data_IF_390514926441
#
_entry.id   IF_390514926441
#
_cell.length_a   1.000
_cell.length_b   1.000
_cell.length_c   1.000
_cell.angle_alpha   90.00
_cell.angle_beta   90.00
_cell.angle_gamma   90.00
#
_symmetry.space_group_name_H-M   'P 1'
#
loop_
_entity.id
_entity.type
_entity.pdbx_description
1 polymer ?
#
# COMPACT_ATOMS: atom_id res chain seq x y z
N UNK A 1 -7.10 31.86 1.82
CA UNK A 1 -6.50 30.32 2.11
C UNK A 1 -5.66 30.15 2.70
N UNK A 2 -6.16 29.47 3.38
CA UNK A 2 -5.10 29.00 5.37
C UNK A 2 -3.87 28.80 4.56
N UNK A 3 -2.99 29.55 5.18
CA UNK A 3 -1.28 28.91 4.93
C UNK A 3 -1.36 27.73 4.86
N UNK A 4 -0.49 26.59 3.91
CA UNK A 4 -0.43 25.31 3.83
C UNK A 4 1.04 25.80 4.32
N UNK A 5 0.93 24.87 5.37
CA UNK A 5 2.62 24.35 5.68
C UNK A 5 3.70 24.03 4.57
N UNK A 6 4.90 24.95 4.81
CA UNK A 6 5.34 23.82 3.61
C UNK A 6 6.31 22.58 3.77
N UNK A 7 6.25 22.12 2.75
CA UNK A 7 6.53 21.12 2.65
C UNK A 7 7.62 20.57 3.71
N UNK A 8 7.80 19.66 4.80
CA UNK A 8 9.26 19.31 5.56
C UNK A 8 10.20 19.00 4.10
N UNK A 9 11.82 19.50 4.58
CA UNK A 9 12.74 18.77 3.82
C UNK A 9 12.86 17.12 4.19
N UNK A 10 13.79 16.66 3.31
CA UNK A 10 13.85 15.11 3.46
C UNK A 10 14.51 15.22 5.20
N UNK A 11 15.71 15.96 4.77
CA UNK A 11 16.75 16.32 6.18
C UNK A 11 15.91 16.67 7.34
N UNK A 12 14.83 17.48 7.22
CA UNK A 12 13.79 17.61 8.84
C UNK A 12 13.27 16.38 9.25
N UNK A 13 12.63 15.65 8.05
CA UNK A 13 11.53 14.66 8.69
C UNK A 13 13.01 13.37 9.64
N UNK A 14 13.95 13.29 8.88
CA UNK A 14 14.89 12.31 9.20
C UNK A 14 15.05 12.70 11.20
N UNK A 15 15.92 13.69 10.64
CA UNK A 15 16.09 14.75 12.27
C UNK A 15 15.00 14.27 12.95
N UNK A 16 13.95 14.47 12.65
CA UNK A 16 12.69 14.02 13.70
C UNK A 16 12.60 12.64 13.75
N UNK A 17 12.72 11.96 13.08
CA UNK A 17 12.93 10.25 13.31
C UNK A 17 13.64 9.49 14.09
N UNK A 18 15.52 10.40 13.12
CA UNK A 18 16.63 9.80 14.33
C UNK A 18 16.54 9.22 15.36
N UNK A 19 16.25 10.68 16.63
CA UNK A 19 16.23 10.05 17.77
C UNK A 19 15.47 9.18 18.25
N UNK A 20 14.48 8.53 17.81
CA UNK A 20 13.09 7.68 18.43
C UNK A 20 13.27 6.06 17.39
N UNK A 21 14.71 5.99 17.18
CA UNK A 21 14.55 4.57 16.06
C UNK A 21 14.90 3.59 17.67
N UNK A 22 14.99 4.50 18.62
CA UNK A 22 14.89 3.26 20.37
C UNK A 22 13.49 2.72 20.39
N UNK A 23 12.62 3.84 20.05
CA UNK A 23 10.95 3.62 20.20
C UNK A 23 10.60 2.59 19.22
N UNK A 24 10.91 3.00 17.73
CA UNK A 24 10.75 1.63 16.70
C UNK A 24 11.57 0.54 16.67
N UNK A 25 12.38 0.33 17.51
CA UNK A 25 12.70 -1.04 17.54
C UNK A 25 11.85 -1.64 18.50
N UNK A 26 11.20 -1.18 19.93
CA UNK A 26 10.18 -1.64 20.67
C UNK A 26 8.73 -1.76 19.71
N UNK A 27 8.92 -1.32 19.12
CA UNK A 27 7.30 -1.16 18.20
C UNK A 27 8.03 -2.37 16.93
N UNK A 28 8.65 -2.29 16.29
CA UNK A 28 9.32 -3.39 15.57
C UNK A 28 9.03 -5.34 16.37
N UNK A 29 9.56 -5.25 17.44
CA UNK A 29 9.83 -6.21 18.51
C UNK A 29 8.20 -6.66 18.54
N UNK A 30 7.45 -5.11 19.42
CA UNK A 30 5.92 -5.82 18.91
C UNK A 30 5.12 -6.17 17.91
N UNK A 31 5.31 -5.71 16.58
CA UNK A 31 4.80 -6.15 15.48
C UNK A 31 5.30 -7.45 15.39
N UNK A 32 6.41 -7.87 15.52
CA UNK A 32 7.16 -9.28 14.90
C UNK A 32 6.29 -10.17 16.10
N UNK A 33 5.88 -9.86 17.11
CA UNK A 33 5.19 -10.56 18.55
C UNK A 33 3.42 -10.90 17.90
N UNK A 34 3.18 -9.96 17.78
CA UNK A 34 1.93 -9.96 17.07
C UNK A 34 1.54 -10.85 15.64
N UNK A 35 2.63 -10.77 14.83
CA UNK A 35 2.43 -11.76 13.36
C UNK A 35 2.83 -12.91 14.03
N UNK A 36 3.33 -12.97 14.53
CA UNK A 36 3.98 -14.75 15.32
C UNK A 36 3.03 -15.29 16.09
N UNK A 37 2.27 -14.87 16.76
CA UNK A 37 1.21 -15.33 17.72
C UNK A 37 -0.07 -15.45 17.12
N UNK A 38 -0.18 -14.41 16.23
CA UNK A 38 -1.35 -15.03 14.91
C UNK A 38 -0.67 -15.88 13.92
N UNK A 39 -0.44 -15.96 13.55
CA UNK A 39 0.21 -17.12 12.57
C UNK A 39 0.38 -18.44 13.59
N UNK A 40 0.91 -18.62 14.70
CA UNK A 40 0.73 -19.69 15.73
C UNK A 40 -0.32 -19.90 16.23
N UNK A 41 -1.40 -19.16 16.34
CA UNK A 41 -3.06 -19.41 16.93
C UNK A 41 -3.61 -20.11 15.72
N UNK A 42 -3.04 -19.69 14.47
CA UNK A 42 -3.70 -19.76 13.27
C UNK A 42 -3.73 -20.99 12.26
N UNK A 43 -2.14 -21.20 12.79
CA UNK A 43 -1.87 -22.41 11.77
C UNK A 43 -1.86 -22.16 10.68
N UNK A 44 -1.58 -20.87 10.07
CA UNK A 44 -2.22 -20.59 8.49
C UNK A 44 -1.68 -19.12 8.54
N UNK A 45 -0.17 -18.66 7.53
CA UNK A 45 -0.14 -17.69 7.04
C UNK A 45 1.22 -17.91 6.71
N UNK A 46 2.33 -16.46 6.38
CA UNK A 46 3.29 -16.45 5.94
C UNK A 46 4.14 -15.27 7.19
N UNK A 47 4.56 -16.17 7.54
CA UNK A 47 5.63 -15.14 8.91
C UNK A 47 7.04 -14.89 8.10
N UNK A 48 7.66 -15.74 7.01
CA UNK A 48 9.22 -14.69 6.30
C UNK A 48 8.92 -13.50 6.01
N UNK A 49 8.12 -13.39 4.99
CA UNK A 49 7.75 -12.25 3.96
C UNK A 49 6.65 -11.24 4.94
N UNK A 50 5.90 -11.23 6.06
CA UNK A 50 6.01 -10.56 7.03
C UNK A 50 6.53 -9.56 7.75
N UNK A 51 7.53 -10.68 8.34
CA UNK A 51 8.97 -10.04 9.14
C UNK A 51 9.93 -9.19 8.68
N UNK A 52 10.25 -9.53 8.06
CA UNK A 52 10.99 -9.21 6.61
C UNK A 52 11.12 -7.74 5.86
N UNK A 53 9.83 -7.40 5.61
CA UNK A 53 9.21 -5.78 6.05
C UNK A 53 9.21 -4.64 6.91
N UNK A 54 9.21 -5.64 8.17
CA UNK A 54 9.11 -4.29 8.91
C UNK A 54 9.32 -3.32 9.24
N UNK A 55 10.67 -3.44 9.18
CA UNK A 55 11.56 -1.71 9.19
C UNK A 55 10.98 -0.58 8.12
N UNK A 56 10.71 -1.51 6.86
CA UNK A 56 10.33 -0.82 6.16
C UNK A 56 8.63 0.00 6.22
N UNK A 57 8.33 -0.69 6.32
CA UNK A 57 6.70 -0.69 7.27
C UNK A 57 6.57 0.45 8.04
N UNK A 58 7.35 -0.10 9.01
CA UNK A 58 7.09 1.02 10.12
C UNK A 58 8.04 2.87 9.78
N UNK A 59 8.68 2.68 9.07
CA UNK A 59 9.67 3.51 8.39
C UNK A 59 8.60 4.87 7.87
N UNK A 60 7.96 3.60 6.69
CA UNK A 60 6.99 4.33 5.82
C UNK A 60 5.78 5.63 7.26
N UNK A 61 5.38 4.45 7.46
CA UNK A 61 4.14 4.74 8.69
C UNK A 61 4.58 6.15 9.55
N UNK A 62 6.00 6.05 9.93
CA UNK A 62 6.48 7.20 11.42
C UNK A 62 7.44 7.76 10.82
N UNK A 63 8.11 8.15 9.84
CA UNK A 63 8.82 9.15 9.23
C UNK A 63 8.35 10.26 8.88
N UNK A 64 7.09 10.29 8.09
CA UNK A 64 6.68 11.09 7.54
C UNK A 64 6.99 11.04 5.99
N UNK A 65 7.33 10.08 5.73
CA UNK A 65 7.43 9.83 4.16
C UNK A 65 6.24 9.72 3.57
N UNK A 66 5.34 9.05 4.32
CA UNK A 66 3.93 8.72 4.03
C UNK A 66 3.10 9.61 4.50
N UNK A 67 2.39 10.45 3.91
CA UNK A 67 1.13 10.94 4.67
C UNK A 67 -0.30 10.51 4.59
N UNK A 68 -0.96 10.38 6.02
CA UNK A 68 -1.74 9.25 6.01
C UNK A 68 -2.37 9.66 7.61
N UNK A 69 -3.60 9.04 7.47
CA UNK A 69 -4.52 9.02 9.00
C UNK A 69 -4.75 7.62 9.51
N UNK A 70 -4.49 7.54 10.28
CA UNK A 70 -4.97 6.25 10.41
C UNK A 70 -6.13 5.86 11.49
N UNK A 71 -6.54 6.94 11.83
CA UNK A 71 -8.18 7.10 12.49
C UNK A 71 -9.25 7.66 11.55
N UNK A 72 -8.64 7.53 10.24
CA UNK A 72 -9.58 8.16 9.43
C UNK A 72 -9.12 7.32 8.18
N UNK A 73 -8.63 6.06 7.80
CA UNK A 73 -7.98 5.51 6.59
C UNK A 73 -8.99 5.66 5.30
N UNK A 74 -10.20 6.50 5.30
CA UNK A 74 -10.84 7.07 3.68
C UNK A 74 -10.42 8.41 3.38
N UNK A 75 -9.58 9.19 4.28
CA UNK A 75 -9.19 10.54 3.90
C UNK A 75 -8.95 10.53 2.09
N UNK A 76 -9.67 11.36 1.67
CA UNK A 76 -9.50 11.25 -0.45
C UNK A 76 -7.95 11.34 -0.32
N UNK A 77 -7.21 12.52 0.37
CA UNK A 77 -6.03 12.91 -0.27
C UNK A 77 -4.70 12.45 0.85
N UNK A 78 -5.34 11.23 1.55
CA UNK A 78 -3.80 10.44 2.06
C UNK A 78 -3.31 9.63 0.83
N UNK A 79 -1.92 9.65 1.29
CA UNK A 79 -1.24 8.62 0.12
C UNK A 79 -1.95 7.33 0.45
N UNK A 80 -1.68 6.48 -0.51
CA UNK A 80 -2.24 5.02 -0.80
C UNK A 80 -1.19 4.01 -0.57
N UNK A 81 -1.13 2.97 -0.03
CA UNK A 81 -0.51 1.31 0.37
C UNK A 81 -1.33 0.39 -0.30
N UNK A 82 -0.68 -0.17 -1.45
CA UNK A 82 -0.69 -1.14 -2.00
C UNK A 82 -0.02 -2.65 -1.66
N UNK A 83 -0.45 -3.77 -1.41
CA UNK A 83 0.25 -4.43 -0.46
C UNK A 83 0.08 -5.53 -1.51
N UNK A 84 1.04 -5.39 -3.08
CA UNK A 84 1.18 -6.62 -3.86
C UNK A 84 1.97 -7.57 -4.05
N UNK A 85 2.40 -7.92 -2.89
CA UNK A 85 3.02 -8.96 -2.05
C UNK A 85 1.53 -9.76 -1.08
N UNK A 86 0.44 -9.78 -1.25
CA UNK A 86 -1.16 -9.98 -0.53
C UNK A 86 -0.50 -10.62 0.53
N UNK A 87 0.17 -12.39 -0.13
CA UNK A 87 0.46 -12.98 1.37
C UNK A 87 1.18 -12.67 2.65
N UNK A 88 1.67 -11.34 2.58
CA UNK A 88 2.43 -10.97 3.32
C UNK A 88 1.73 -10.01 4.53
N UNK A 89 -0.04 -9.73 4.33
CA UNK A 89 -0.75 -8.89 4.94
C UNK A 89 -0.98 -9.31 6.07
N UNK A 90 -0.22 -10.17 7.15
CA UNK A 90 -0.13 -10.12 8.23
C UNK A 90 0.90 -9.11 9.10
N UNK A 91 1.69 -8.63 8.40
CA UNK A 91 2.68 -7.52 9.02
C UNK A 91 1.70 -6.50 8.65
N UNK A 92 0.87 -5.85 8.04
CA UNK A 92 -0.18 -4.39 8.06
C UNK A 92 -0.94 -4.48 9.38
N UNK A 93 -1.35 -6.40 9.10
CA UNK A 93 -2.59 -6.40 10.42
C UNK A 93 -1.92 -5.94 11.38
N UNK A 94 -0.70 -6.69 12.34
CA UNK A 94 -0.06 -6.63 13.15
C UNK A 94 0.62 -5.06 13.78
N UNK A 95 1.31 -4.37 12.44
CA UNK A 95 1.44 -3.04 12.79
C UNK A 95 0.41 -1.91 12.63
N UNK A 96 -0.72 -2.14 12.27
CA UNK A 96 -1.78 -1.43 12.50
C UNK A 96 -2.64 -1.76 13.88
N UNK A 97 -2.55 -2.74 14.71
CA UNK A 97 -2.84 -3.03 15.85
C UNK A 97 -2.16 -2.38 16.91
N UNK A 98 -0.22 -2.97 16.69
CA UNK A 98 0.08 -2.01 17.71
C UNK A 98 0.15 -1.00 17.48
N UNK A 99 0.03 0.12 16.29
CA UNK A 99 -0.44 1.63 16.48
C UNK A 99 -1.43 2.24 16.82
N UNK A 100 -2.80 1.37 16.74
CA UNK A 100 -3.81 1.54 17.20
C UNK A 100 -4.04 1.53 19.18
N UNK A 101 -3.28 0.60 19.30
CA UNK A 101 -3.15 0.52 20.91
C UNK A 101 -2.52 1.72 21.21
N UNK A 102 -1.21 1.95 21.00
CA UNK A 102 -0.99 3.02 21.51
C UNK A 102 -1.44 4.61 21.70
N UNK A 103 -2.82 4.29 20.39
CA UNK A 103 -3.41 6.26 20.55
C UNK A 103 -4.87 5.30 21.82
N UNK A 104 -4.97 4.38 21.70
CA UNK A 104 -6.09 3.97 22.54
C UNK A 104 -5.52 4.04 24.40
N UNK A 105 -4.16 3.74 24.75
CA UNK A 105 -3.75 3.68 25.69
C UNK A 105 -3.67 5.10 25.90
N UNK A 106 -2.95 6.12 25.35
CA UNK A 106 -2.98 7.32 25.21
C UNK A 106 -4.38 8.19 25.64
N UNK A 107 -5.36 7.87 24.28
CA UNK A 107 -6.42 8.73 24.65
C UNK A 107 -7.23 7.70 26.55
N UNK A 108 -6.62 6.85 26.74
CA UNK A 108 -7.18 6.33 27.96
C UNK A 108 -6.68 6.78 29.22
N UNK A 109 -5.29 7.26 29.21
CA UNK A 109 -4.55 8.10 30.26
C UNK A 109 -5.02 9.32 30.29
N UNK A 110 -5.15 10.18 29.36
CA UNK A 110 -5.41 11.51 29.26
C UNK A 110 -7.37 11.90 28.72
N UNK A 111 -7.55 11.41 27.93
CA UNK A 111 -8.98 12.04 27.68
C UNK A 111 -9.11 12.53 26.33
N UNK A 112 -7.46 13.01 26.00
CA UNK A 112 -7.25 14.11 24.76
C UNK A 112 -8.30 13.37 23.03
N UNK A 113 -9.11 14.63 22.53
CA UNK A 113 -9.89 14.06 21.40
C UNK A 113 -8.97 13.89 20.55
N UNK A 114 -7.58 14.58 20.74
CA UNK A 114 -7.24 14.22 19.38
C UNK A 114 -6.43 12.89 19.30
N UNK A 115 -6.46 12.44 20.27
CA UNK A 115 -6.42 10.46 20.29
C UNK A 115 -7.40 10.06 20.13
N UNK A 116 -8.34 10.67 20.19
CA UNK A 116 -10.06 9.45 20.04
C UNK A 116 -10.17 9.00 18.64
N UNK A 117 -10.85 7.48 18.53
CA UNK A 117 -10.91 7.28 17.00
C UNK A 117 -11.98 8.05 16.69
N UNK A 118 -12.54 8.62 15.91
CA UNK A 118 -14.07 8.83 15.19
C UNK A 118 -14.88 7.90 15.33
N UNK A 119 -16.08 7.42 15.50
CA UNK A 119 -17.19 6.73 14.87
C UNK A 119 -17.25 5.55 16.39
N UNK A 120 -16.50 5.56 17.30
CA UNK A 120 -16.16 4.49 18.59
C UNK A 120 -15.23 3.71 18.13
N UNK A 121 -14.32 3.98 16.91
CA UNK A 121 -13.04 3.33 16.48
C UNK A 121 -13.78 1.80 16.09
N UNK A 122 -14.74 2.08 14.75
CA UNK A 122 -15.39 1.30 14.11
C UNK A 122 -14.48 0.63 13.18
N UNK A 123 -13.06 1.67 12.12
CA UNK A 123 -12.63 1.54 11.34
C UNK A 123 -10.84 1.09 12.13
N UNK A 124 -10.62 1.29 13.71
CA UNK A 124 -9.62 1.14 13.96
C UNK A 124 -9.20 -0.50 14.15
N UNK A 125 -8.03 -1.20 13.38
CA UNK A 125 -7.64 -2.94 13.73
C UNK A 125 -7.04 -2.95 14.93
N UNK A 126 -7.30 -3.64 15.48
CA UNK A 126 -6.77 -4.06 17.27
C UNK A 126 -6.10 -5.46 17.33
N UNK A 127 -5.76 -5.72 18.84
CA UNK A 127 -5.29 -6.61 18.53
C UNK A 127 -5.62 -8.02 18.66
N UNK A 128 -7.29 -8.03 19.28
CA UNK A 128 -8.10 -8.87 19.22
C UNK A 128 -8.55 -8.91 18.01
N UNK A 129 -8.36 -8.63 16.83
CA UNK A 129 -8.82 -8.84 15.62
C UNK A 129 -7.90 -9.92 14.97
N UNK A 130 -6.61 -10.01 15.48
CA UNK A 130 -5.73 -11.03 14.88
C UNK A 130 -6.35 -12.21 15.49
N UNK A 131 -7.21 -12.38 16.20
CA UNK A 131 -7.78 -13.61 16.93
C UNK A 131 -8.54 -14.07 15.76
N UNK A 132 -8.99 -13.37 14.63
CA UNK A 132 -9.66 -13.90 14.12
C UNK A 132 -9.25 -13.65 12.59
N UNK A 133 -7.54 -13.97 12.49
CA UNK A 133 -7.30 -13.75 10.96
C UNK A 133 -7.22 -15.16 9.91
N UNK A 134 -7.82 -15.04 8.80
CA UNK A 134 -8.52 -16.20 8.29
C UNK A 134 -9.69 -16.78 8.72
N UNK A 135 -10.51 -16.41 9.65
CA UNK A 135 -12.22 -16.91 10.24
C UNK A 135 -13.26 -16.32 9.72
N UNK A 136 -14.24 -16.84 9.20
CA UNK A 136 -15.36 -15.66 8.36
C UNK A 136 -15.69 -14.90 9.22
N UNK A 137 -15.98 -13.66 9.17
CA UNK A 137 -16.09 -12.61 9.45
C UNK A 137 -14.93 -11.67 10.62
N UNK A 138 -13.82 -12.38 10.25
CA UNK A 138 -12.74 -11.85 10.68
C UNK A 138 -12.01 -11.17 9.51
N UNK A 139 -10.18 -11.19 10.02
CA UNK A 139 -9.35 -10.38 9.08
C UNK A 139 -9.13 -11.66 7.93
N UNK A 140 -9.24 -11.27 6.55
CA UNK A 140 -8.84 -11.80 5.20
C UNK A 140 -7.37 -12.71 5.68
N UNK A 141 -6.98 -12.87 4.51
CA UNK A 141 -6.10 -13.65 4.50
C UNK A 141 -5.11 -13.50 3.68
N UNK A 142 -5.36 -12.48 2.94
CA UNK A 142 -4.73 -11.75 2.04
C UNK A 142 -4.89 -10.31 1.65
N UNK A 143 -4.95 -9.30 1.07
CA UNK A 143 -4.67 -7.87 1.54
C UNK A 143 -5.91 -7.50 0.68
N UNK A 144 -7.19 -7.02 1.51
CA UNK A 144 -8.49 -6.43 0.94
C UNK A 144 -8.88 -5.19 1.78
N UNK A 145 -9.26 -3.74 0.43
CA UNK A 145 -9.74 -3.13 0.93
C UNK A 145 -11.52 -2.88 1.68
N UNK A 146 -11.47 -3.47 2.80
CA UNK A 146 -13.26 -2.94 3.06
C UNK A 146 -12.57 -2.89 5.14
N UNK A 147 -13.60 -2.50 5.70
CA UNK A 147 -13.32 -2.23 6.90
C UNK A 147 -12.38 -1.58 7.95
N UNK A 148 -12.04 -2.76 8.64
CA UNK A 148 -10.85 -2.19 9.55
C UNK A 148 -9.58 -2.36 8.65
N UNK A 149 -9.14 -2.65 7.25
CA UNK A 149 -8.40 -2.83 6.66
C UNK A 149 -8.23 -1.90 5.31
N UNK A 150 -9.19 -0.95 5.16
CA UNK A 150 -8.90 0.18 4.68
C UNK A 150 -7.70 1.75 4.86
N UNK A 151 -6.71 0.65 5.01
CA UNK A 151 -5.22 1.35 5.18
C UNK A 151 -5.05 0.82 3.88
N UNK A 152 -5.54 -0.30 3.31
CA UNK A 152 -4.97 -0.86 2.07
C UNK A 152 -5.67 -0.32 0.63
N UNK A 153 -5.11 -0.24 -0.33
CA UNK A 153 -6.38 0.64 -1.35
C UNK A 153 -6.46 -0.42 -2.62
N UNK A 154 -6.29 -1.55 -2.20
CA UNK A 154 -6.71 -2.51 -3.38
C UNK A 154 -6.46 -4.25 -2.90
N UNK A 155 -7.10 -4.98 -3.12
CA UNK A 155 -7.64 -5.76 -3.08
C UNK A 155 -6.68 -6.74 -3.82
N UNK A 156 -5.26 -7.83 -2.95
CA UNK A 156 -4.51 -8.54 -4.07
C UNK A 156 -4.56 -10.32 -3.53
N UNK A 157 -3.99 -11.07 -4.20
CA UNK A 157 -3.28 -12.39 -3.61
C UNK A 157 -2.22 -12.65 -4.35
N UNK A 158 -2.03 -13.17 -5.58
CA UNK A 158 -1.08 -13.35 -6.11
C UNK A 158 -0.05 -12.45 -6.06
N UNK A 159 1.23 -12.46 -6.02
CA UNK A 159 2.15 -11.59 -6.07
C UNK A 159 2.63 -10.93 -7.48
N UNK A 160 2.87 -9.41 -7.53
CA UNK A 160 3.37 -8.90 -8.89
C UNK A 160 1.82 -8.41 -9.15
N UNK A 161 0.39 -9.32 -8.53
CA UNK A 161 -0.85 -8.42 -9.17
C UNK A 161 -1.69 -7.22 -8.49
N UNK A 162 -0.79 -6.59 -7.72
CA UNK A 162 -1.52 -5.31 -7.38
C UNK A 162 -0.18 -4.60 -7.74
N UNK A 163 0.72 -4.43 -9.20
CA UNK A 163 1.41 -3.35 -9.29
C UNK A 163 1.00 -2.47 -10.46
N UNK A 164 -0.18 -3.19 -11.46
CA UNK A 164 -0.86 -2.78 -12.41
C UNK A 164 -1.89 -1.78 -11.77
N UNK A 165 -2.53 -2.21 -10.75
CA UNK A 165 -3.58 -1.19 -9.75
C UNK A 165 -3.18 -0.29 -9.26
N UNK A 166 -2.13 -0.49 -8.71
CA UNK A 166 -1.53 0.58 -8.50
C UNK A 166 -0.77 1.51 -9.33
N UNK A 167 -0.51 1.57 -10.39
CA UNK A 167 -0.23 2.34 -11.23
C UNK A 167 -1.31 3.06 -12.22
N UNK A 168 -2.14 1.81 -11.84
CA UNK A 168 -3.71 2.66 -12.37
C UNK A 168 -4.38 3.68 -11.23
N UNK A 169 -3.93 3.34 -10.48
CA UNK A 169 -4.37 4.72 -9.11
C UNK A 169 -3.39 5.67 -9.08
N UNK A 170 -2.07 5.62 -9.40
CA UNK A 170 -1.01 6.76 -9.70
C UNK A 170 -1.36 8.19 -10.93
N UNK A 171 -1.88 6.81 -12.04
CA UNK A 171 -2.61 7.91 -13.28
C UNK A 171 -4.06 8.32 -13.32
N UNK A 172 -4.67 7.53 -12.31
CA UNK A 172 -6.16 8.30 -11.91
C UNK A 172 -5.85 9.93 -10.95
N UNK A 173 -4.78 9.59 -10.05
CA UNK A 173 -4.61 10.86 -9.48
C UNK A 173 -3.86 11.97 -9.89
N UNK A 174 -3.11 11.16 -10.99
CA UNK A 174 -2.10 12.33 -11.63
C UNK A 174 -3.46 13.09 -13.19
N UNK A 175 -3.83 12.35 -13.67
CA UNK A 175 -5.47 13.10 -14.19
C UNK A 175 -6.18 13.47 -13.86
N UNK A 176 -6.60 13.31 -12.70
CA UNK A 176 -6.99 14.37 -11.26
C UNK A 176 -6.24 15.68 -11.07
N UNK A 177 -5.40 15.84 -11.41
CA UNK A 177 -4.22 16.99 -10.90
C UNK A 177 -3.81 16.54 -9.18
N UNK A 178 -3.26 15.56 -8.44
CA UNK A 178 -3.82 14.97 -7.56
C UNK A 178 -2.02 14.43 -7.58
N UNK A 179 -1.30 14.76 -8.62
CA UNK A 179 -0.02 13.97 -8.46
C UNK A 179 0.68 14.12 -6.93
N UNK A 180 0.36 14.94 -5.95
CA UNK A 180 1.34 15.01 -4.62
C UNK A 180 0.85 13.91 -4.13
N UNK A 181 -0.19 12.90 -4.33
CA UNK A 181 -0.75 11.93 -3.59
C UNK A 181 0.34 10.45 -4.19
N UNK A 182 0.87 10.44 -3.11
CA UNK A 182 2.00 9.01 -3.73
C UNK A 182 1.04 7.69 -3.52
N UNK A 183 1.55 6.78 -4.49
CA UNK A 183 1.11 5.25 -4.32
C UNK A 183 1.97 4.57 -3.91
N UNK A 184 2.42 3.94 -3.14
CA UNK A 184 3.39 2.69 -2.58
C UNK A 184 3.26 1.82 -2.75
N UNK A 185 3.90 1.18 -2.82
CA UNK A 185 3.66 -0.68 -3.31
C UNK A 185 4.87 -1.64 -2.71
N UNK A 186 3.79 -2.51 -1.98
CA UNK A 186 5.18 -3.22 -1.44
C UNK A 186 5.40 -4.59 -2.06
N UNK A 187 6.05 -5.00 -2.31
CA UNK A 187 6.24 -6.63 -3.18
C UNK A 187 7.54 -6.96 -2.42
N UNK A 188 8.22 -8.17 -2.98
CA UNK A 188 9.38 -8.83 -2.88
C UNK A 188 9.85 -9.35 -4.54
N UNK A 189 10.90 -9.29 -4.59
CA UNK A 189 11.67 -10.26 -5.93
C UNK A 189 10.98 -10.86 -6.61
N UNK A 190 10.51 -12.18 -6.44
CA UNK A 190 9.90 -13.29 -6.35
C UNK A 190 8.18 -12.34 -7.61
N UNK A 191 8.08 -11.38 -6.69
CA UNK A 191 6.64 -11.08 -7.58
C UNK A 191 7.07 -9.59 -8.54
N UNK A 192 8.17 -9.51 -8.85
CA UNK A 192 8.75 -8.80 -10.05
C UNK A 192 9.29 -9.11 -11.26
N UNK A 193 8.61 -10.80 -11.13
CA UNK A 193 9.27 -11.95 -12.77
C UNK A 193 8.47 -11.42 -13.54
N UNK A 194 6.86 -11.76 -12.69
CA UNK A 194 5.88 -11.92 -13.69
C UNK A 194 5.67 -11.32 -15.08
N UNK A 195 5.04 -11.63 -16.45
CA UNK A 195 5.08 -10.44 -17.46
C UNK A 195 4.69 -9.17 -17.18
N UNK A 196 3.32 -9.14 -16.44
CA UNK A 196 2.56 -8.14 -15.93
C UNK A 196 3.24 -6.84 -15.20
N UNK A 197 4.44 -7.88 -14.45
CA UNK A 197 5.46 -6.45 -13.86
C UNK A 197 6.77 -5.72 -14.86
N UNK A 198 6.55 -6.33 -15.90
CA UNK A 198 7.15 -5.73 -16.93
C UNK A 198 6.61 -4.69 -17.72
N UNK A 199 4.99 -5.18 -18.09
CA UNK A 199 4.43 -4.02 -18.83
C UNK A 199 4.00 -2.56 -17.72
N UNK A 200 3.72 -3.26 -16.63
CA UNK A 200 3.73 -2.27 -15.80
C UNK A 200 5.26 -0.81 -15.56
N UNK A 201 6.05 -1.68 -15.50
CA UNK A 201 7.33 -0.93 -15.51
C UNK A 201 7.37 0.22 -16.50
N UNK A 202 7.09 -0.48 -17.97
CA UNK A 202 7.04 0.31 -19.15
C UNK A 202 6.12 1.21 -18.77
N UNK A 203 5.35 0.55 -18.82
CA UNK A 203 3.59 1.99 -18.57
C UNK A 203 4.11 2.93 -17.75
N UNK A 204 4.08 2.61 -16.45
CA UNK A 204 4.65 3.57 -15.79
C UNK A 204 5.41 4.79 -16.08
N UNK A 205 6.58 4.28 -16.42
CA UNK A 205 7.52 5.45 -17.03
C UNK A 205 6.93 5.77 -18.39
N UNK A 206 6.23 5.00 -19.41
CA UNK A 206 5.37 6.00 -20.04
C UNK A 206 4.81 7.45 -20.02
N UNK A 207 4.13 6.81 -19.26
CA UNK A 207 2.59 7.84 -18.31
C UNK A 207 3.26 8.45 -17.11
N UNK A 208 4.66 8.60 -16.88
CA UNK A 208 5.60 9.42 -16.49
C UNK A 208 4.98 9.37 -14.90
N UNK A 209 4.18 8.66 -14.19
CA UNK A 209 4.04 8.79 -12.85
C UNK A 209 4.64 8.75 -11.50
N UNK A 210 5.19 10.29 -11.46
CA UNK A 210 6.37 10.38 -10.39
C UNK A 210 5.59 10.27 -8.96
N UNK A 211 4.35 9.88 -8.98
CA UNK A 211 3.42 9.62 -7.90
C UNK A 211 3.76 7.98 -7.44
N UNK A 212 4.50 7.45 -7.85
CA UNK A 212 4.22 5.83 -7.82
C UNK A 212 5.40 5.59 -7.69
N UNK A 213 5.82 4.52 -6.00
CA UNK A 213 6.64 4.35 -5.50
C UNK A 213 6.53 2.60 -5.21
N UNK A 214 7.67 1.84 -5.82
CA UNK A 214 8.05 0.54 -5.35
C UNK A 214 8.68 0.03 -4.22
N UNK A 215 8.25 -0.59 -3.55
CA UNK A 215 9.56 -0.47 -2.20
C UNK A 215 9.44 -2.28 -2.73
N UNK A 216 10.26 -2.54 -2.46
CA UNK A 216 10.91 -3.79 -2.86
C UNK A 216 12.15 -4.05 -1.61
N UNK A 217 11.34 -5.79 -1.23
CA UNK A 217 11.95 -6.45 -0.07
C UNK A 217 12.55 -7.48 -0.91
N UNK A 218 13.87 -6.74 -0.99
CA UNK A 218 14.75 -8.22 -1.87
C UNK A 218 16.12 -9.09 -0.92
N UNK A 219 15.12 -10.13 -1.06
CA UNK A 219 15.41 -11.48 0.10
C UNK A 219 15.64 -12.15 -0.59
N UNK A 220 15.84 -12.66 -1.67
CA UNK A 220 16.32 -13.19 -3.19
C UNK A 220 15.70 -15.21 -2.61
N UNK A 221 14.05 -14.60 -1.86
CA UNK A 221 13.93 -16.28 -1.30
C UNK A 221 12.30 -16.32 -1.82
N UNK A 222 11.60 -17.13 -2.70
CA UNK A 222 10.35 -17.35 -2.46
C UNK A 222 10.15 -18.24 -1.81
N UNK A 223 8.95 -19.61 -2.11
CA UNK A 223 8.37 -20.57 -1.16
C UNK A 223 9.38 -21.85 -2.04
N UNK A 224 10.31 -22.07 -3.07
CA UNK A 224 10.88 -22.82 -3.80
C UNK A 224 12.50 -22.86 -2.67
N UNK A 225 12.95 -23.96 -3.00
CA UNK A 225 14.51 -24.14 -2.42
C UNK A 225 15.56 -23.23 -2.93
N UNK A 226 15.26 -23.04 -4.63
CA UNK A 226 16.39 -22.54 -4.88
C UNK A 226 15.75 -21.12 -4.76
N UNK A 227 16.84 -19.62 -3.99
CA UNK A 227 16.89 -18.29 -4.69
C UNK A 227 16.22 -18.03 -5.87
N UNK A 228 15.73 -16.51 -5.97
CA UNK A 228 15.30 -16.17 -7.19
C UNK A 228 16.26 -15.55 -8.13
N UNK A 229 17.41 -15.48 -7.42
CA UNK A 229 18.72 -14.92 -8.04
C UNK A 229 19.43 -16.57 -8.85
N UNK A 230 19.20 -17.61 -8.57
CA UNK A 230 19.55 -18.60 -9.48
C UNK A 230 18.54 -19.25 -10.59
N UNK A 231 17.51 -18.63 -10.74
CA UNK A 231 16.54 -19.00 -11.76
C UNK A 231 16.41 -17.62 -12.76
N UNK A 232 16.75 -16.32 -11.96
CA UNK A 232 16.20 -15.14 -12.70
C UNK A 232 17.22 -14.43 -12.92
N UNK A 233 17.53 -13.90 -14.36
CA UNK A 233 19.19 -13.19 -14.83
C UNK A 233 18.74 -11.60 -13.52
N UNK A 234 20.16 -10.70 -13.43
CA UNK A 234 19.83 -9.91 -13.11
C UNK A 234 19.55 -9.49 -11.56
N UNK A 235 19.13 -8.44 -11.12
CA UNK A 235 18.98 -8.00 -9.90
C UNK A 235 18.07 -6.72 -9.74
N UNK A 236 17.11 -6.86 -8.80
CA UNK A 236 16.01 -5.55 -9.09
C UNK A 236 15.76 -4.14 -9.61
N UNK A 237 17.27 -3.69 -9.11
CA UNK A 237 17.39 -2.38 -9.38
C UNK A 237 18.42 -1.98 -11.20
N UNK A 238 18.68 -3.70 -11.69
CA UNK A 238 19.18 -3.39 -13.26
C UNK A 238 17.60 -3.93 -13.85
N UNK A 239 16.12 -4.65 -13.22
CA UNK A 239 15.40 -4.77 -13.80
C UNK A 239 14.12 -3.58 -13.63
N UNK A 240 14.35 -3.05 -13.15
CA UNK A 240 14.11 -1.42 -13.18
C UNK A 240 14.81 0.11 -13.90
N UNK A 241 15.94 -0.46 -14.09
CA UNK A 241 16.82 0.73 -14.39
C UNK A 241 16.80 0.47 -16.40
N UNK A 242 16.27 -0.72 -16.47
CA UNK A 242 16.12 -1.02 -18.20
C UNK A 242 14.88 -0.04 -18.55
N UNK A 243 13.88 0.23 -17.86
CA UNK A 243 13.07 1.39 -17.89
C UNK A 243 13.03 2.58 -17.49
N UNK A 244 14.29 3.13 -16.82
CA UNK A 244 14.30 4.12 -16.71
C UNK A 244 13.60 5.00 -15.63
N UNK A 245 13.43 4.02 -14.60
CA UNK A 245 12.81 4.74 -13.26
C UNK A 245 14.16 4.95 -12.25
N UNK A 246 13.52 6.19 -11.19
CA UNK A 246 14.60 6.27 -10.74
C UNK A 246 14.47 5.54 -9.31
N UNK A 247 15.74 4.71 -9.14
CA UNK A 247 16.63 3.85 -8.53
C UNK A 247 17.16 4.49 -7.21
N UNK A 248 16.72 3.72 -6.09
CA UNK A 248 17.15 4.27 -4.99
C UNK A 248 17.28 2.56 -3.78
N UNK A 249 18.36 2.31 -2.85
CA UNK A 249 18.44 1.35 -2.04
C UNK A 249 19.40 1.36 -1.06
N UNK A 250 19.17 -0.15 -0.82
CA UNK A 250 20.17 0.11 0.60
C UNK A 250 20.68 -1.16 1.11
N UNK A 251 21.86 -1.84 1.03
CA UNK A 251 22.05 -3.19 1.71
C UNK A 251 22.05 -2.97 3.12
N UNK A 252 21.25 -2.61 3.75
CA UNK A 252 21.37 -2.39 5.12
C UNK A 252 19.74 -1.91 5.33
N UNK A 253 19.09 -3.33 4.48
CA UNK A 253 17.38 -2.75 4.76
C UNK A 253 17.05 -3.89 5.98
N UNK A 254 17.89 -3.25 7.42
CA UNK A 254 17.16 -3.83 8.54
C UNK A 254 18.03 -2.24 9.48
N UNK A 255 18.24 -1.88 9.14
CA UNK A 255 18.74 -1.20 9.83
C UNK A 255 17.65 0.40 9.65
N UNK A 256 17.67 0.80 10.88
CA UNK A 256 16.59 2.00 10.70
C UNK A 256 17.25 3.65 10.02
N UNK A 257 18.50 3.72 10.20
CA UNK A 257 18.79 4.80 9.61
C UNK A 257 19.00 4.90 8.16
N UNK A 258 19.53 3.71 7.51
CA UNK A 258 19.56 3.70 5.79
C UNK A 258 18.03 3.62 5.80
N UNK A 259 17.54 2.73 5.87
CA UNK A 259 16.15 1.97 5.37
C UNK A 259 15.42 3.75 5.40
N UNK A 260 15.24 4.52 6.53
CA UNK A 260 14.73 5.82 6.73
C UNK A 260 15.09 6.85 5.99
N UNK A 261 16.00 6.66 6.14
CA UNK A 261 16.85 7.86 4.85
C UNK A 261 16.79 7.55 3.54
N UNK A 262 16.52 6.47 2.80
CA UNK A 262 16.44 5.89 1.33
C UNK A 262 14.85 6.25 1.43
N UNK A 263 14.29 6.13 2.17
CA UNK A 263 12.73 5.79 2.06
C UNK A 263 12.04 7.71 2.06
N UNK A 264 13.04 8.11 2.57
CA UNK A 264 12.25 9.79 2.75
C UNK A 264 12.64 10.34 1.64
N UNK A 265 14.10 10.01 1.12
CA UNK A 265 14.48 10.36 -0.18
C UNK A 265 13.86 10.23 -1.62
N UNK A 266 13.42 8.59 -1.44
CA UNK A 266 12.29 8.13 -2.63
C UNK A 266 11.39 8.72 -2.26
N UNK A 267 10.70 8.70 -1.33
CA UNK A 267 8.92 9.65 -1.11
C UNK A 267 8.76 11.16 -1.16
N UNK A 268 10.06 11.77 -0.82
CA UNK A 268 10.03 13.30 -0.69
C UNK A 268 11.22 14.03 -1.66
N UNK A 269 12.04 13.16 -1.75
CA UNK A 269 13.43 13.63 -2.45
C UNK A 269 12.93 14.13 -4.07
N UNK A 270 13.88 15.00 -4.44
CA UNK A 270 13.43 15.36 -5.59
C UNK A 270 13.84 14.49 -6.60
N UNK A 271 12.78 15.02 -8.09
CA UNK A 271 12.60 13.94 -8.57
C UNK A 271 12.14 14.47 -10.06
N UNK A 272 13.64 15.61 -10.67
CA UNK A 272 13.22 16.39 -11.73
C UNK A 272 12.94 15.91 -13.14
N UNK A 273 13.01 14.21 -13.11
CA UNK A 273 12.57 13.64 -14.38
C UNK A 273 11.54 13.37 -14.32
N UNK A 274 10.64 13.52 -12.96
CA UNK A 274 9.34 13.33 -13.16
C UNK A 274 8.94 11.79 -13.87
N UNK A 275 9.82 10.52 -13.06
CA UNK A 275 9.67 9.14 -13.32
C UNK A 275 9.19 8.74 -11.92
N UNK A 276 8.56 7.44 -12.33
CA UNK A 276 8.26 6.35 -10.95
C UNK A 276 9.99 5.99 -10.21
N UNK A 277 9.44 5.95 -9.15
CA UNK A 277 10.58 5.34 -8.04
C UNK A 277 10.40 4.07 -7.31
N UNK A 278 11.66 3.44 -7.89
CA UNK A 278 12.10 1.88 -7.33
C UNK A 278 12.95 2.08 -6.21
N UNK A 279 12.17 1.86 -4.70
CA UNK A 279 13.31 1.68 -3.68
C UNK A 279 13.51 -0.18 -3.10
N UNK A 280 14.86 -0.52 -3.08
CA UNK A 280 15.16 -1.78 -2.64
C UNK A 280 15.88 -1.74 -1.12
N UNK A 281 15.37 -2.93 -0.26
CA UNK A 281 15.94 -2.65 0.92
C UNK A 281 16.57 -4.33 1.26
N UNK A 282 17.45 -4.41 1.16
CA UNK A 282 17.97 -5.68 0.94
C UNK A 282 18.25 -6.36 2.83
N UNK A 283 17.43 -7.58 2.65
CA UNK A 283 16.68 -8.19 4.23
C UNK A 283 17.25 -9.72 4.00
N UNK A 284 16.88 -9.93 5.39
CA UNK A 284 16.55 -11.56 5.03
C UNK A 284 15.01 -12.20 5.47
N UNK A 285 14.87 -13.15 4.77
CA UNK A 285 13.42 -13.43 4.92
C UNK A 285 13.73 -14.43 6.33
N UNK A 286 12.31 -14.28 7.26
CA UNK A 286 12.31 -15.18 8.40
C UNK A 286 12.99 -13.99 9.54
N UNK A 287 13.58 -12.78 9.65
CA UNK A 287 14.28 -12.87 10.32
C UNK A 287 13.47 -12.53 11.68
N UNK A 288 14.82 -13.63 12.46
CA UNK A 288 14.41 -13.65 13.85
C UNK A 288 12.97 -14.54 14.08
N UNK A 289 13.01 -15.27 13.38
CA UNK A 289 11.93 -16.21 12.80
C UNK A 289 12.38 -17.31 13.83
N UNK A 290 13.68 -17.81 13.42
CA UNK A 290 14.04 -19.10 13.90
C UNK A 290 13.68 -19.76 12.76
N UNK A 291 13.46 -19.43 11.63
CA UNK A 291 13.46 -20.06 10.26
C UNK A 291 13.61 -18.80 9.35
N UNK A 292 14.67 -19.26 8.52
CA UNK A 292 14.89 -18.54 7.24
C UNK A 292 14.84 -18.61 6.14
N UNK A 293 14.63 -17.71 4.88
CA UNK A 293 14.79 -18.00 3.38
C UNK A 293 13.27 -18.64 3.30
N UNK A 294 13.51 -19.64 2.40
CA UNK A 294 12.24 -20.88 1.97
C UNK A 294 11.37 -21.59 2.94
N UNK A 295 12.52 -22.02 3.96
CA UNK A 295 11.22 -22.64 5.20
C UNK A 295 10.58 -21.55 6.22
N UNK A 296 11.00 -20.18 5.55
CA UNK A 296 9.95 -18.96 6.17
C UNK A 296 8.88 -18.93 5.62
N UNK A 297 8.36 -19.13 4.44
CA UNK A 297 7.76 -18.66 3.77
C UNK A 297 6.45 -18.91 4.41
N UNK A 298 5.65 -20.49 4.41
CA UNK A 298 4.27 -20.29 4.49
C UNK A 298 3.84 -21.39 5.76
N UNK A 299 4.66 -21.48 6.28
CA UNK A 299 4.09 -22.71 7.40
C UNK A 299 4.60 -21.62 8.70
N UNK A 300 4.13 -21.99 9.69
CA UNK A 300 3.95 -21.47 11.38
C UNK A 300 4.99 -22.24 11.67
N UNK A 301 5.90 -22.13 13.22
CA UNK A 301 6.00 -23.04 13.86
C UNK A 301 4.83 -24.12 14.45
N UNK A 302 5.06 -25.51 14.64
CA UNK A 302 3.56 -25.82 15.36
C UNK A 302 3.47 -25.34 16.02
N UNK A 303 1.74 -25.13 16.63
CA UNK A 303 1.25 -24.36 18.03
C UNK A 303 2.36 -24.63 18.98
N UNK A 304 2.51 -23.82 19.78
CA UNK A 304 3.31 -24.14 21.18
C UNK A 304 4.84 -25.00 21.05
N UNK A 305 5.34 -25.39 19.52
CA UNK A 305 6.76 -26.30 19.51
C UNK A 305 7.75 -25.41 20.17
N UNK A 306 8.48 -26.51 20.38
CA UNK A 306 9.69 -25.87 20.90
C UNK A 306 10.69 -24.62 20.60
N UNK A 307 11.14 -24.49 19.19
CA UNK A 307 11.34 -23.95 18.44
C UNK A 307 10.37 -22.64 18.57
N UNK A 308 9.29 -22.71 18.17
CA UNK A 308 8.20 -21.40 18.52
C UNK A 308 8.59 -20.88 20.23
N UNK A 309 8.82 -21.65 20.86
CA UNK A 309 8.89 -21.16 22.56
C UNK A 309 10.27 -20.20 22.46
N UNK A 310 11.14 -20.99 21.65
CA UNK A 310 12.52 -20.30 21.42
C UNK A 310 12.79 -18.82 21.37
N UNK A 311 12.02 -18.46 20.36
CA UNK A 311 12.05 -17.85 19.96
C UNK A 311 11.38 -16.42 20.57
N UNK A 312 10.67 -16.67 21.26
CA UNK A 312 9.42 -16.35 22.57
C UNK A 312 10.38 -15.78 23.32
N UNK A 313 11.24 -16.60 23.79
CA UNK A 313 11.99 -16.76 25.12
C UNK A 313 13.05 -15.14 24.96
N UNK A 314 13.30 -14.87 23.85
CA UNK A 314 14.16 -13.50 23.58
C UNK A 314 13.09 -12.59 24.28
N UNK A 315 11.94 -12.51 23.53
CA UNK A 315 11.03 -11.22 24.07
C UNK A 315 11.15 -11.39 25.45
N UNK A 316 10.51 -12.37 25.96
CA UNK A 316 9.93 -12.03 27.21
C UNK A 316 11.57 -11.59 28.50
N UNK A 317 12.18 -12.25 27.91
CA UNK A 317 13.68 -11.86 28.81
C UNK A 317 13.83 -10.47 28.37
N UNK A 318 13.91 -10.11 27.10
CA UNK A 318 14.09 -8.51 26.76
C UNK A 318 13.26 -7.37 27.33
N UNK A 319 11.79 -7.98 27.60
CA UNK A 319 10.59 -6.79 28.60
C UNK A 319 10.19 -7.94 29.75
N UNK A 320 11.00 -8.30 30.19
CA UNK A 320 10.68 -9.11 31.51
C UNK A 320 9.24 -9.44 31.80
N UNK A 321 8.50 -9.96 30.71
CA UNK A 321 7.07 -10.77 30.71
C UNK A 321 7.45 -12.01 30.47
N UNK A 322 6.36 -12.86 30.74
CA UNK A 322 6.48 -14.60 30.60
C UNK A 322 5.17 -14.76 30.31
N UNK A 323 4.92 -15.26 29.05
CA UNK A 323 3.94 -15.71 28.29
C UNK A 323 3.03 -17.00 28.94
N UNK A 324 1.61 -16.86 29.25
CA UNK A 324 1.33 -18.43 29.20
C UNK A 324 1.51 -19.84 28.59
N UNK A 325 1.76 -20.88 29.32
CA UNK A 325 1.77 -22.20 28.87
C UNK A 325 3.27 -22.26 28.13
N UNK A 326 4.51 -21.52 28.48
CA UNK A 326 5.32 -21.74 28.25
C UNK A 326 5.77 -23.04 28.17
N UNK A 327 7.03 -23.43 27.37
CA UNK A 327 7.28 -25.22 27.39
C UNK A 327 5.95 -26.22 27.38
N UNK A 328 4.69 -25.63 27.84
CA UNK A 328 3.60 -26.77 27.50
C UNK A 328 3.12 -27.03 26.64
N UNK A 329 2.43 -28.16 26.23
CA UNK A 329 1.54 -28.38 24.69
C UNK A 329 0.40 -27.60 24.56
N UNK A 330 0.01 -27.23 23.79
CA UNK A 330 -1.39 -26.36 23.68
C UNK A 330 -2.37 -26.90 23.94
N UNK A 331 -3.20 -25.94 24.31
CA UNK A 331 -4.61 -26.16 24.67
C UNK A 331 -5.45 -27.57 23.83
N UNK A 332 -6.28 -28.44 23.82
CA UNK A 332 -6.70 -29.42 23.18
C UNK A 332 -7.90 -28.17 22.61
N UNK A 333 -8.58 -27.94 24.04
CA UNK A 333 -10.41 -26.97 23.43
C UNK A 333 -9.59 -25.81 22.36
N UNK A 334 -10.69 -25.61 22.19
CA UNK A 334 -11.15 -24.14 21.01
C UNK A 334 -10.95 -23.06 21.98
N UNK A 335 -11.56 -23.05 22.75
CA UNK A 335 -11.93 -22.27 23.53
C UNK A 335 -10.67 -22.03 24.26
N UNK A 336 -10.35 -22.76 25.15
CA UNK A 336 -9.04 -22.78 25.92
C UNK A 336 -7.95 -22.12 25.39
N UNK A 337 -7.22 -22.74 23.56
CA UNK A 337 -6.70 -22.23 23.13
C UNK A 337 -6.90 -20.38 23.10
N UNK A 338 -8.48 -20.15 22.66
CA UNK A 338 -8.57 -18.51 21.99
C UNK A 338 -7.58 -17.77 23.66
N UNK A 339 -8.60 -18.06 24.25
CA UNK A 339 -8.32 -17.64 26.17
C UNK A 339 -6.90 -17.65 26.03
N UNK A 340 -5.92 -18.40 25.60
CA UNK A 340 -4.65 -18.42 25.96
C UNK A 340 -4.12 -17.56 25.06
N UNK A 341 -4.15 -17.78 24.03
CA UNK A 341 -3.80 -16.77 22.82
C UNK A 341 -4.09 -15.58 23.05
N UNK A 342 -5.28 -15.13 23.33
CA UNK A 342 -5.59 -13.90 23.68
C UNK A 342 -4.47 -13.59 25.35
N UNK A 343 -5.05 -14.00 26.36
CA UNK A 343 -4.15 -13.84 27.00
C UNK A 343 -2.19 -13.31 27.18
N UNK A 344 -1.48 -13.61 25.65
CA UNK A 344 -0.48 -13.84 25.25
C UNK A 344 -0.72 -12.98 24.22
N UNK A 345 -1.44 -12.45 24.03
CA UNK A 345 -1.49 -11.20 23.05
C UNK A 345 -1.47 -9.51 24.00
N UNK A 346 -2.30 -10.13 25.10
CA UNK A 346 -2.18 -8.90 26.44
C UNK A 346 -1.03 -8.43 26.92
N UNK A 347 -0.09 -9.96 27.26
CA UNK A 347 0.93 -10.01 27.66
C UNK A 347 2.07 -8.80 26.68
N UNK A 348 1.99 -9.33 25.48
CA UNK A 348 3.30 -8.70 24.37
C UNK A 348 2.49 -7.31 24.41
N UNK A 349 1.18 -6.98 24.00
CA UNK A 349 0.96 -5.57 23.99
C UNK A 349 0.54 -4.55 25.69
N UNK A 350 1.00 -5.17 26.52
CA UNK A 350 1.24 -4.65 27.65
C UNK A 350 2.24 -4.12 27.84
N UNK A 351 3.71 -4.62 27.04
CA UNK A 351 5.17 -4.36 27.06
C UNK A 351 4.98 -2.52 26.44
N UNK A 352 3.86 -2.67 25.27
CA UNK A 352 3.65 -0.96 24.99
C UNK A 352 3.02 0.19 26.09
N UNK A 353 1.76 -0.68 26.65
CA UNK A 353 0.69 0.06 27.58
C UNK A 353 1.58 0.73 29.25
N UNK A 354 2.41 -0.35 29.33
CA UNK A 354 3.41 0.38 30.70
C UNK A 354 4.63 1.23 30.20
N UNK A 355 4.47 1.22 28.57
CA UNK A 355 5.65 2.46 28.63
C UNK A 355 5.27 3.64 28.26
N UNK A 356 5.06 4.79 29.19
CA UNK A 356 4.27 5.96 28.81
C UNK A 356 4.70 6.74 27.79
N UNK A 357 6.66 6.50 28.00
CA UNK A 357 7.23 7.42 26.63
C UNK A 357 7.13 7.24 25.50
N UNK A 358 7.13 5.55 25.02
CA UNK A 358 6.62 5.21 24.04
C UNK A 358 5.21 5.48 23.36
N UNK A 359 4.30 5.27 24.28
CA UNK A 359 2.52 5.72 24.05
C UNK A 359 2.43 6.59 23.82
N UNK A 360 3.11 7.63 24.42
CA UNK A 360 3.15 9.09 24.44
C UNK A 360 3.80 9.28 22.73
N UNK A 361 4.92 8.84 22.78
CA UNK A 361 5.41 9.53 21.57
C UNK A 361 4.68 9.18 20.01
N UNK A 362 4.64 7.13 19.79
CA UNK A 362 3.76 6.90 18.92
C UNK A 362 2.29 7.37 18.54
N UNK A 363 1.66 8.03 19.70
CA UNK A 363 0.32 8.36 19.35
C UNK A 363 0.42 9.57 19.03
N UNK A 364 1.72 10.76 19.17
CA UNK A 364 1.49 11.87 18.70
C UNK A 364 2.19 12.11 17.69
N UNK A 365 3.08 11.17 17.18
CA UNK A 365 3.21 11.11 15.94
C UNK A 365 2.76 10.81 15.23
N UNK A 366 1.46 9.86 15.26
CA UNK A 366 0.65 9.27 15.00
C UNK A 366 -0.76 10.70 14.13
N UNK A 367 -0.67 11.46 15.05
CA UNK A 367 -1.79 12.66 14.79
C UNK A 367 -0.73 13.51 13.98
N UNK A 368 0.66 13.63 14.27
CA UNK A 368 1.51 14.48 13.32
C UNK A 368 1.17 14.36 11.86
N UNK A 369 1.73 12.91 11.46
CA UNK A 369 1.49 12.19 10.44
C UNK A 369 0.48 13.09 9.88
N UNK A 370 -0.95 12.54 10.84
CA UNK A 370 -2.29 12.62 9.77
C UNK A 370 -2.15 14.09 9.72
N UNK A 371 -1.60 15.10 10.55
CA UNK A 371 -2.05 16.66 10.02
C UNK A 371 -1.23 17.02 8.83
N UNK A 372 -0.52 15.76 8.41
CA UNK A 372 0.13 16.40 7.00
C UNK A 372 -0.62 16.09 5.87
N UNK A 373 -1.89 14.66 6.26
CA UNK A 373 -2.92 14.81 4.87
C UNK A 373 -3.95 16.18 4.86
N UNK A 374 -3.46 16.56 3.70
CA UNK A 374 -3.78 17.81 2.96
C UNK A 374 -5.44 17.63 3.24
N UNK A 375 -6.77 18.67 3.61
CA UNK A 375 -8.07 18.78 3.36
C UNK A 375 -8.32 18.89 2.02
N UNK A 376 -7.88 19.83 1.18
CA UNK A 376 -7.89 19.85 -0.04
C UNK A 376 -6.41 19.77 -0.73
N UNK A 377 -6.75 19.39 -2.44
CA UNK A 377 -5.44 20.02 -3.55
C UNK A 377 -6.02 20.85 -4.26
N UNK A 378 -5.39 22.37 -4.11
CA UNK A 378 -5.78 23.24 -5.25
C UNK A 378 -6.05 22.49 -6.54
N UNK A 379 -4.95 21.78 -7.41
CA UNK A 379 -5.25 21.26 -8.41
C UNK A 379 -5.89 20.32 -9.03
N UNK A 380 -6.20 19.84 -7.57
CA UNK A 380 -7.66 18.67 -8.19
C UNK A 380 -8.93 19.11 -8.91
N UNK A 381 -9.13 18.31 -9.70
CA UNK A 381 -10.19 18.71 -10.98
C UNK A 381 -11.08 17.67 -10.96
N UNK A 382 -12.12 17.50 -10.48
CA UNK A 382 -13.40 16.58 -10.53
C UNK A 382 -14.44 17.08 -11.37
N UNK A 383 -14.30 18.80 -11.16
CA UNK A 383 -15.37 19.30 -12.24
C UNK A 383 -16.68 18.93 -10.96
N UNK A 384 -17.24 21.00 -10.81
CA UNK A 384 -18.06 21.37 -9.90
C UNK A 384 -19.40 20.33 -9.86
N UNK A 385 -19.61 19.10 -10.96
CA UNK A 385 -20.46 18.38 -11.30
C UNK A 385 -19.84 16.76 -11.15
N UNK A 386 -19.26 16.66 -10.82
CA UNK A 386 -18.32 15.48 -10.88
C UNK A 386 -19.14 14.52 -9.96
N UNK A 387 -20.05 14.38 -8.99
CA UNK A 387 -20.53 13.84 -8.39
C UNK A 387 -21.66 13.25 -9.83
N UNK A 388 -21.96 14.13 -10.07
CA UNK A 388 -23.59 13.39 -10.96
C UNK A 388 -23.26 12.77 -12.37
N UNK A 389 -21.91 12.29 -12.83
CA UNK A 389 -21.34 11.97 -14.24
C UNK A 389 -21.67 10.81 -14.21
N UNK A 390 -21.58 9.95 -12.83
CA UNK A 390 -22.07 8.03 -12.92
C UNK A 390 -23.87 7.98 -12.53
N UNK A 391 -24.67 9.13 -12.39
CA UNK A 391 -25.98 9.05 -12.01
C UNK A 391 -26.33 9.87 -13.22
N UNK A 392 -25.90 10.52 -14.02
CA UNK A 392 -26.23 11.26 -15.68
C UNK A 392 -27.21 10.29 -16.30
N UNK A 393 -28.21 10.65 -16.35
CA UNK A 393 -28.77 9.66 -17.28
C UNK A 393 -28.73 9.88 -19.12
N UNK A 394 -28.57 11.13 -19.07
CA UNK A 394 -28.11 11.35 -20.22
C UNK A 394 -26.57 10.38 -20.79
N UNK A 395 -25.84 9.97 -20.20
CA UNK A 395 -25.04 8.80 -20.70
C UNK A 395 -25.50 7.52 -20.96
N UNK A 396 -26.46 7.43 -20.66
CA UNK A 396 -27.20 5.83 -20.40
C UNK A 396 -28.33 5.65 -21.36
N UNK A 397 -29.11 7.10 -21.95
CA UNK A 397 -30.22 7.01 -22.86
C UNK A 397 -29.53 6.71 -24.44
N UNK A 398 -29.96 6.18 -25.13
CA UNK A 398 -29.10 5.76 -26.19
C UNK A 398 -29.67 6.63 -27.32
N UNK A 399 -30.43 7.27 -27.22
CA UNK A 399 -31.51 8.21 -28.00
C UNK A 399 -30.49 9.48 -28.01
N UNK A 400 -29.71 9.55 -26.83
CA UNK A 400 -28.58 10.58 -27.15
C UNK A 400 -27.30 10.58 -28.15
N UNK A 401 -27.27 9.15 -28.07
CA UNK A 401 -25.85 8.75 -29.09
C UNK A 401 -25.65 9.02 -30.18
N UNK A 402 -24.91 9.36 -31.17
CA UNK A 402 -24.83 9.94 -32.50
C UNK A 402 -25.34 9.19 -33.67
N UNK A 403 -26.44 9.50 -34.01
CA UNK A 403 -27.02 8.55 -35.18
C UNK A 403 -26.19 8.18 -36.23
N UNK A 404 -24.86 8.12 -36.20
CA UNK A 404 -24.12 8.01 -37.06
C UNK A 404 -23.75 6.69 -36.78
N UNK A 405 -23.53 6.20 -34.96
CA UNK A 405 -23.36 4.96 -34.91
C UNK A 405 -24.12 3.70 -35.13
N UNK A 406 -25.60 4.55 -35.60
CA UNK A 406 -26.84 3.26 -35.99
C UNK A 406 -26.56 2.86 -37.47
N UNK A 407 -26.64 2.05 -38.10
CA UNK A 407 -26.59 1.68 -39.36
C UNK A 407 -28.03 1.14 -40.22
N UNK A 408 -28.71 1.26 -40.91
CA UNK A 408 -29.99 1.25 -41.69
C UNK A 408 -30.03 -0.55 -41.44
N UNK A 409 -30.72 -1.81 -41.64
CA UNK A 409 -31.07 -3.23 -41.81
C UNK A 409 -29.90 -3.32 -43.27
N UNK A 410 -28.92 -4.56 -43.39
CA UNK A 410 -28.36 -4.51 -44.10
C UNK A 410 -26.75 -4.04 -44.79
N UNK A 411 -26.96 -2.58 -43.65
CA UNK A 411 -25.63 -2.17 -43.86
C UNK A 411 -24.27 -2.84 -43.06
N UNK A 412 -23.79 -2.81 -44.00
CA UNK A 412 -21.97 -3.47 -43.39
C UNK A 412 -21.19 -2.62 -42.60
N UNK A 413 -20.90 -2.72 -41.32
CA UNK A 413 -19.55 -1.81 -40.44
C UNK A 413 -19.32 -2.78 -39.65
N UNK A 414 -18.34 -2.75 -39.01
CA UNK A 414 -17.47 -3.33 -37.91
C UNK A 414 -17.93 -2.71 -36.96
N UNK A 415 -18.07 -3.20 -35.91
CA UNK A 415 -18.54 -3.01 -34.56
C UNK A 415 -17.74 -2.33 -34.02
N UNK A 416 -16.38 -1.79 -34.07
CA UNK A 416 -15.51 -1.03 -33.61
C UNK A 416 -15.64 0.32 -34.22
N UNK A 417 -15.71 0.67 -35.49
CA UNK A 417 -16.18 1.68 -35.85
C UNK A 417 -17.59 2.39 -34.99
N UNK A 418 -18.39 1.75 -34.16
CA UNK A 418 -19.37 2.41 -33.20
C UNK A 418 -18.61 2.99 -32.02
N UNK A 419 -17.74 2.30 -31.44
CA UNK A 419 -17.05 2.84 -30.57
C UNK A 419 -15.75 3.70 -30.80
N UNK A 420 -15.60 3.98 -32.07
CA UNK A 420 -15.01 5.13 -32.54
C UNK A 420 -16.01 6.28 -31.96
N UNK A 421 -17.02 6.33 -32.61
CA UNK A 421 -17.74 7.41 -33.33
C UNK A 421 -18.67 7.79 -31.23
N UNK A 422 -18.46 6.70 -30.67
CA UNK A 422 -18.47 6.75 -29.37
C UNK A 422 -17.97 7.73 -28.34
N UNK A 423 -17.14 6.84 -28.57
CA UNK A 423 -15.70 7.60 -27.99
C UNK A 423 -15.43 9.39 -27.90
N UNK A 424 -15.86 9.49 -29.24
CA UNK A 424 -15.61 10.95 -29.90
C UNK A 424 -17.15 12.01 -28.88
N UNK A 425 -17.99 11.12 -29.02
CA UNK A 425 -19.23 11.90 -28.37
C UNK A 425 -19.34 11.79 -26.92
N UNK A 426 -18.81 10.65 -25.76
CA UNK A 426 -18.71 10.65 -25.15
C UNK A 426 -17.74 11.79 -24.04
N UNK A 427 -16.92 11.71 -24.67
CA UNK A 427 -15.49 12.58 -24.41
C UNK A 427 -15.91 14.10 -24.88
N UNK A 428 -16.46 14.04 -25.56
CA UNK A 428 -17.04 15.90 -25.49
C UNK A 428 -18.46 16.01 -25.26
N UNK A 429 -18.78 15.43 -24.63
CA UNK A 429 -20.05 15.22 -24.01
C UNK A 429 -19.65 15.77 -22.22
N UNK A 430 -18.49 14.71 -22.01
CA UNK A 430 -17.99 15.16 -20.83
C UNK A 430 -17.44 16.63 -20.65
N UNK A 431 -16.58 16.76 -21.50
CA UNK A 431 -15.98 18.52 -21.95
C UNK A 431 -16.64 19.18 -21.65
N UNK A 432 -17.99 18.93 -22.11
CA UNK A 432 -18.80 20.32 -21.77
C UNK A 432 -19.60 20.18 -20.68
N UNK A 433 -20.21 19.19 -20.09
CA UNK A 433 -20.68 18.84 -18.83
C UNK A 433 -20.38 19.33 -17.71
N UNK A 434 -18.73 18.41 -17.97
CA UNK A 434 -17.97 18.39 -16.54
C UNK A 434 -16.99 18.74 -16.56
N UNK A 435 -16.62 19.59 -17.91
CA UNK A 435 -15.00 20.38 -18.07
C UNK A 435 -14.05 19.15 -17.92
N UNK A 436 -13.98 18.27 -18.46
CA UNK A 436 -13.02 17.21 -19.00
C UNK A 436 -13.10 15.92 -19.09
N UNK A 437 -12.26 15.05 -19.95
CA UNK A 437 -12.57 13.84 -20.47
C UNK A 437 -12.97 12.48 -19.25
N UNK A 438 -13.94 12.00 -19.86
CA UNK A 438 -14.57 10.92 -18.99
C UNK A 438 -13.91 9.44 -18.63
N UNK A 439 -13.35 9.29 -19.87
CA UNK A 439 -12.98 8.02 -20.72
C UNK A 439 -10.67 8.20 -20.98
N UNK A 440 -10.14 6.96 -21.04
CA UNK A 440 -9.40 7.23 -21.15
C UNK A 440 -9.09 5.71 -21.99
N UNK A 441 -8.37 6.07 -23.38
CA UNK A 441 -8.52 4.66 -24.12
C UNK A 441 -7.03 4.63 -24.25
N UNK A 442 -6.66 2.93 -24.01
CA UNK A 442 -5.24 2.38 -24.47
C UNK A 442 -5.12 1.62 -25.10
N UNK A 443 -4.24 1.38 -26.15
CA UNK A 443 -3.83 0.21 -27.20
C UNK A 443 -2.47 0.62 -27.16
N UNK A 444 -2.20 -1.57 -27.31
CA UNK A 444 -0.22 -1.63 -27.13
C UNK A 444 0.31 -0.91 -28.27
N UNK A 445 -0.52 -0.88 -29.97
CA UNK A 445 0.04 0.20 -30.74
C UNK A 445 -0.30 0.25 -32.21
N UNK A 446 -2.21 -0.38 -31.65
CA UNK A 446 -3.04 -0.58 -32.58
C UNK A 446 -4.33 0.47 -32.65
N UNK A 447 -4.19 1.62 -32.00
CA UNK A 447 -5.73 2.51 -31.74
C UNK A 447 -6.39 2.73 -32.48
N UNK A 448 -5.46 3.29 -33.97
CA UNK A 448 -6.55 2.91 -35.15
C UNK A 448 -7.10 2.21 -36.17
N UNK A 449 -6.56 1.17 -35.52
CA UNK A 449 -7.09 -0.08 -36.09
C UNK A 449 -8.27 -0.56 -35.38
N UNK A 450 -8.23 -0.36 -34.14
CA UNK A 450 -9.44 -1.19 -33.03
C UNK A 450 -9.93 0.17 -32.97
N UNK A 451 -10.01 1.67 -33.25
CA UNK A 451 -11.01 2.66 -33.28
C UNK A 451 -11.06 3.21 -31.87
N UNK A 452 -10.31 2.81 -31.27
CA UNK A 452 -10.16 3.63 -29.68
C UNK A 452 -9.76 4.79 -30.05
N UNK A 453 -8.63 5.19 -30.95
CA UNK A 453 -8.08 6.74 -31.54
C UNK A 453 -9.62 8.15 -31.70
N UNK A 454 -10.93 7.47 -31.52
CA UNK A 454 -12.23 8.34 -31.44
C UNK A 454 -12.15 8.91 -30.21
N UNK A 455 -11.36 8.57 -29.04
CA UNK A 455 -12.06 8.72 -27.57
C UNK A 455 -11.14 9.99 -27.73
N UNK A 456 -9.82 10.33 -28.47
CA UNK A 456 -8.92 11.86 -28.27
C UNK A 456 -9.32 12.28 -30.12
N UNK A 457 -9.34 12.12 -31.02
CA UNK A 457 -9.11 12.54 -32.04
C UNK A 457 -9.83 13.78 -32.46
N UNK A 458 -11.32 14.56 -31.37
CA UNK A 458 -11.43 15.85 -31.49
C UNK A 458 -11.08 16.54 -30.96
N UNK A 459 -10.22 16.27 -30.13
CA UNK A 459 -9.09 16.98 -29.24
C UNK A 459 -7.96 17.49 -29.62
N UNK A 460 -7.48 16.93 -30.57
CA UNK A 460 -6.11 17.04 -31.07
C UNK A 460 -5.64 18.48 -30.81
N UNK A 461 -4.50 18.60 -30.13
CA UNK A 461 -3.67 19.94 -29.71
C UNK A 461 -4.64 20.72 -28.96
N UNK A 462 -5.34 20.11 -27.94
CA UNK A 462 -6.18 21.11 -26.35
C UNK A 462 -5.27 20.52 -26.07
N UNK A 463 -4.54 21.24 -24.69
CA UNK A 463 -3.98 20.73 -23.51
C UNK A 463 -4.45 19.90 -23.00
N UNK A 464 -4.37 18.95 -22.19
CA UNK A 464 -4.54 17.94 -21.49
C UNK A 464 -5.98 16.87 -22.06
N UNK A 465 -6.26 17.32 -23.24
CA UNK A 465 -6.93 16.46 -24.21
C UNK A 465 -6.25 15.61 -25.38
N UNK A 466 -6.76 15.24 -26.13
CA UNK A 466 -6.34 14.22 -27.31
C UNK A 466 -5.23 13.42 -26.98
N UNK A 467 -4.28 13.25 -27.78
CA UNK A 467 -3.23 12.39 -27.90
C UNK A 467 -2.26 12.34 -26.86
N UNK A 468 -1.70 10.94 -25.52
CA UNK A 468 -1.26 11.52 -25.02
C UNK A 468 0.02 11.73 -25.64
N UNK A 469 0.96 12.57 -25.04
CA UNK A 469 2.84 12.62 -25.12
C UNK A 469 3.16 12.98 -23.84
N UNK A 470 4.15 12.07 -23.27
CA UNK A 470 5.00 12.47 -22.04
C UNK A 470 5.31 13.55 -21.67
N UNK A 471 6.06 13.77 -22.60
CA UNK A 471 6.63 15.67 -22.59
C UNK A 471 5.48 16.70 -22.95
N UNK A 472 4.68 16.66 -24.52
CA UNK A 472 3.83 17.13 -25.15
C UNK A 472 2.33 17.70 -24.15
N UNK A 473 2.04 16.08 -24.31
CA UNK A 473 0.66 16.27 -23.61
C UNK A 473 0.52 15.46 -22.53
N UNK A 474 1.20 15.43 -21.58
CA UNK A 474 1.10 14.28 -19.71
C UNK A 474 -0.18 14.16 -19.76
N UNK A 475 -1.10 14.99 -20.17
CA UNK A 475 -2.87 14.97 -19.57
C UNK A 475 -3.40 14.29 -20.93
N UNK A 476 -3.05 13.75 -21.80
CA UNK A 476 -3.51 13.65 -23.36
C UNK A 476 -4.75 12.05 -22.43
N UNK A 477 -5.40 11.91 -22.99
CA UNK A 477 -6.65 10.77 -23.67
C UNK A 477 -6.57 9.52 -24.36
#
# INVERSE_FOLDING_TARGET
>A
MADRPEPRSVSDLYSTAEPNFRHWEILKDLVDEMIDWSLNYRQSGHPGGSRSKVHMMLSLMLSGAMRWDIRRPWRPFADRVVLSAGHTVPLVYATLAVLNEALRARHAAGGESQFAFPDGGKWALTFEDLLLLRRRGGLPGHAEMEGKTLFLKWNTGPSGHGMGPAAGQAAALKLAGCEEVKVFVFEGEGGLTPGASHETKNTAWGLGLSNLVFLVDWNDFGIDINPCSSVVHGTPPEWFQSYGWRILGTEQGMEWSTVTQTLLEAARGANPSKVPTMLWAKTRKGRGYGKYDEKSHGTPWPMHSPEFWAVRKEFMQKYGVEYQGVDQPAPTGAAERMKQARANFEIAIGVLRKNAGLVDYTAKRLVEVAGEVPDQVPTFYFGEKGEGVFTDERLYDYKNYPASMYKKPGDKQPNRAALATWGAWVNTFAKKEYGRPLFIACSADLAESTNIAGFSKDFEGEKGWGWYDREKNPRGT
#
